data_IF_087523926510
#
_entry.id   IF_087523926510
#
_cell.length_a   1.000
_cell.length_b   1.000
_cell.length_c   1.000
_cell.angle_alpha   90.00
_cell.angle_beta   90.00
_cell.angle_gamma   90.00
#
_symmetry.space_group_name_H-M   'P 1'
#
loop_
_entity.id
_entity.type
_entity.pdbx_description
1 polymer ?
#
# COMPACT_ATOMS: atom_id res chain seq x y z
N UNK A 1 -29.09 -10.16 -5.52
CA UNK A 1 -28.41 -8.79 -5.72
C UNK A 1 -26.85 -9.64 -5.76
N UNK A 2 -25.96 -8.84 -6.82
CA UNK A 2 -24.36 -9.43 -6.77
C UNK A 2 -23.84 -9.51 -5.57
N UNK A 3 -23.08 -9.89 -4.89
CA UNK A 3 -22.10 -9.58 -3.80
C UNK A 3 -20.72 -9.27 -4.37
N UNK A 4 -20.39 -8.16 -4.03
CA UNK A 4 -18.73 -8.00 -4.14
C UNK A 4 -18.00 -8.88 -3.54
N UNK A 5 -16.95 -8.84 -4.50
CA UNK A 5 -15.95 -9.73 -4.37
C UNK A 5 -15.13 -9.13 -3.41
N UNK A 6 -14.16 -10.14 -1.73
CA UNK A 6 -13.52 -9.84 -1.15
C UNK A 6 -11.81 -10.72 -1.34
N UNK A 7 -12.16 -11.51 -1.99
CA UNK A 7 -10.59 -11.67 -2.18
C UNK A 7 -9.80 -11.05 -3.73
N UNK A 8 -9.17 -10.34 -3.38
CA UNK A 8 -8.80 -10.20 -4.24
C UNK A 8 -6.80 -10.45 -4.50
N UNK A 9 -6.84 -10.74 -6.21
CA UNK A 9 -5.49 -11.41 -6.82
C UNK A 9 -4.84 -10.08 -6.94
N UNK A 10 -3.90 -10.05 -6.16
CA UNK A 10 -3.27 -8.38 -6.11
C UNK A 10 -1.43 -8.71 -5.97
N UNK A 11 -0.37 -8.70 -7.02
CA UNK A 11 0.79 -8.49 -6.52
C UNK A 11 1.47 -7.29 -6.24
N UNK A 12 2.69 -7.49 -5.98
CA UNK A 12 3.23 -6.35 -5.13
C UNK A 12 3.70 -5.48 -6.42
N UNK A 13 3.94 -5.05 -7.26
CA UNK A 13 3.79 -4.40 -8.56
C UNK A 13 2.14 -3.50 -8.08
N UNK A 14 0.89 -4.17 -8.23
CA UNK A 14 -0.17 -3.76 -8.25
C UNK A 14 -0.13 -2.33 -7.17
N UNK A 15 0.42 -3.17 -5.90
CA UNK A 15 -0.38 -2.39 -4.89
C UNK A 15 0.99 -1.01 -4.65
N UNK A 16 2.70 -1.05 -5.13
CA UNK A 16 3.23 0.20 -5.87
C UNK A 16 2.44 1.31 -6.37
N UNK A 17 1.72 0.52 -7.33
CA UNK A 17 1.12 1.55 -8.44
C UNK A 17 -0.10 2.11 -7.63
N UNK A 18 -0.74 1.61 -6.77
CA UNK A 18 -2.22 2.12 -6.15
C UNK A 18 -1.67 2.67 -4.67
N UNK A 19 -0.62 2.38 -4.38
CA UNK A 19 0.43 3.33 -3.43
C UNK A 19 0.78 5.24 -3.82
N UNK A 20 1.42 4.80 -5.16
CA UNK A 20 1.89 5.82 -5.60
C UNK A 20 0.88 6.73 -6.52
N UNK A 21 -0.23 6.34 -6.85
CA UNK A 21 -1.73 7.11 -6.81
C UNK A 21 -2.35 7.63 -5.73
N UNK A 22 -2.56 6.93 -4.52
CA UNK A 22 -2.97 7.30 -3.56
C UNK A 22 -2.14 8.20 -2.40
N UNK A 23 -0.50 8.30 -2.81
CA UNK A 23 0.18 9.28 -2.67
C UNK A 23 -0.08 10.89 -3.51
N UNK A 24 -0.06 11.08 -4.81
CA UNK A 24 -0.69 11.82 -5.64
C UNK A 24 -1.87 12.10 -5.23
N UNK A 25 -3.20 11.35 -4.82
CA UNK A 25 -4.21 12.21 -5.26
C UNK A 25 -4.55 12.92 -3.44
N UNK A 26 -3.84 12.50 -2.29
CA UNK A 26 -3.42 13.25 -1.18
C UNK A 26 -3.18 14.44 -1.42
N UNK A 27 -1.96 14.50 -2.68
CA UNK A 27 -1.55 15.80 -2.49
C UNK A 27 -2.45 16.77 -3.92
N UNK A 28 -3.46 16.60 -4.66
CA UNK A 28 -4.24 16.82 -5.26
C UNK A 28 -5.84 17.23 -5.04
N UNK A 29 -6.39 16.40 -4.21
CA UNK A 29 -7.59 16.34 -3.51
C UNK A 29 -8.15 16.91 -2.19
N UNK A 30 -8.78 17.35 -1.85
CA UNK A 30 -9.54 17.45 -0.38
C UNK A 30 -10.32 16.30 -0.04
N UNK A 31 -9.04 15.17 0.15
CA UNK A 31 -9.53 14.01 0.83
C UNK A 31 -8.92 13.71 2.21
N UNK A 32 -9.66 12.59 2.93
CA UNK A 32 -9.35 12.65 4.09
C UNK A 32 -8.07 12.05 4.31
N UNK A 33 -7.24 12.96 5.01
CA UNK A 33 -5.77 12.29 4.84
C UNK A 33 -5.47 11.23 5.69
N UNK A 34 -5.96 11.59 6.87
CA UNK A 34 -5.96 10.15 7.23
C UNK A 34 -6.37 9.09 7.28
N UNK A 35 -7.23 8.69 5.99
CA UNK A 35 -7.78 7.63 5.86
C UNK A 35 -7.00 7.22 4.47
N UNK A 36 -6.45 7.75 4.02
CA UNK A 36 -5.37 7.72 3.36
C UNK A 36 -4.14 7.44 3.72
N UNK A 37 -3.40 7.39 4.70
CA UNK A 37 -2.57 7.57 5.04
C UNK A 37 -2.39 6.03 6.30
N UNK A 38 -3.87 5.49 6.67
CA UNK A 38 -4.05 4.37 7.42
C UNK A 38 -4.34 3.20 6.31
N UNK A 39 -4.74 3.68 5.11
CA UNK A 39 -4.76 2.81 3.71
C UNK A 39 -2.84 2.13 3.27
N UNK A 40 -2.35 3.81 3.19
CA UNK A 40 -1.06 3.39 2.50
C UNK A 40 -0.17 2.30 3.64
N UNK A 41 -0.64 2.74 4.62
CA UNK A 41 0.51 1.58 5.99
C UNK A 41 -0.39 0.65 5.86
N UNK A 42 -1.65 0.16 5.37
CA UNK A 42 -1.94 -1.38 5.46
C UNK A 42 -1.37 -2.29 4.09
N UNK A 43 -1.13 -1.30 3.07
CA UNK A 43 -0.66 -1.50 1.67
C UNK A 43 1.02 -2.03 1.78
N UNK A 44 1.34 -1.00 2.66
CA UNK A 44 2.55 -0.99 2.97
C UNK A 44 2.91 -2.43 3.80
N UNK A 45 2.18 -2.95 4.56
CA UNK A 45 2.70 -4.19 5.46
C UNK A 45 2.28 -5.12 4.79
N UNK A 46 1.22 -5.05 3.60
CA UNK A 46 1.29 -6.49 3.09
C UNK A 46 2.47 -6.45 1.82
N UNK A 47 3.37 -5.66 1.89
CA UNK A 47 4.48 -6.17 0.58
C UNK A 47 5.88 -6.88 1.37
N UNK A 48 5.50 -7.90 2.41
CA UNK A 48 6.35 -8.23 3.57
C UNK A 48 7.87 -8.22 3.01
N UNK A 49 8.81 -7.11 3.72
CA UNK A 49 9.76 -7.17 3.86
C UNK A 49 10.74 -8.55 3.12
N UNK A 50 11.08 -8.82 1.75
CA UNK A 50 12.12 -9.59 1.53
C UNK A 50 13.52 -9.70 2.09
N UNK A 51 14.05 -10.14 3.37
CA UNK A 51 15.48 -9.64 3.57
C UNK A 51 16.68 -10.47 3.30
N UNK A 52 16.98 -9.86 2.39
CA UNK A 52 18.39 -11.61 1.93
C UNK A 52 18.86 -11.60 3.06
N UNK A 53 19.31 -13.11 3.57
CA UNK A 53 20.55 -13.26 4.81
C UNK A 53 21.41 -13.00 4.55
N UNK A 54 21.71 -11.23 5.57
CA UNK A 54 23.08 -10.70 5.52
C UNK A 54 22.29 -9.69 6.91
N UNK A 55 23.98 -9.82 7.93
CA UNK A 55 23.77 -8.98 8.94
C UNK A 55 23.36 -7.50 8.74
N UNK A 56 22.07 -6.91 9.41
CA UNK A 56 21.74 -5.76 9.12
C UNK A 56 22.98 -4.27 9.69
N UNK A 57 22.89 -3.67 9.28
CA UNK A 57 24.04 -2.31 9.63
C UNK A 57 23.56 -1.28 9.46
N UNK A 58 22.71 -0.76 10.42
CA UNK A 58 22.02 0.72 10.23
C UNK A 58 23.54 1.77 10.29
N UNK A 59 23.01 3.15 9.38
CA UNK A 59 23.63 4.02 10.17
C UNK A 59 22.63 4.81 9.91
#
# INVERSE_FOLDING_TARGET
MPKPNTQFELDVEDLDLIETALRKAKREADIDEREVADLLGRLHNQKVFYRPGGTYVGG
#
